data_IF_060745177897
#
_entry.id   IF_060745177897
#
_cell.length_a   1.000
_cell.length_b   1.000
_cell.length_c   1.000
_cell.angle_alpha   90.00
_cell.angle_beta   90.00
_cell.angle_gamma   90.00
#
_symmetry.space_group_name_H-M   'P 1'
#
loop_
_entity.id
_entity.type
_entity.pdbx_description
1 polymer ?
#
# COMPACT_ATOMS: atom_id res chain seq x y z
N UNK A 1 -9.20 -13.90 -12.10
CA UNK A 1 -9.48 -13.15 -12.70
C UNK A 1 -11.41 -12.84 -12.40
N UNK A 2 -11.91 -12.01 -11.92
CA UNK A 2 -12.99 -12.26 -11.37
C UNK A 2 -14.39 -11.82 -12.37
N UNK A 3 -15.47 -12.59 -12.37
CA UNK A 3 -16.66 -12.45 -13.54
C UNK A 3 -16.44 -10.85 -13.88
N UNK A 4 -16.87 -10.25 -13.23
CA UNK A 4 -16.67 -9.22 -13.11
C UNK A 4 -15.25 -8.01 -13.61
N UNK A 5 -14.24 -8.32 -13.91
CA UNK A 5 -13.51 -8.21 -14.75
C UNK A 5 -13.38 -8.06 -16.16
N UNK A 6 -14.11 -9.56 -16.22
CA UNK A 6 -14.38 -10.06 -17.92
C UNK A 6 -15.52 -9.53 -18.26
N UNK A 7 -16.67 -8.66 -17.62
CA UNK A 7 -17.39 -7.71 -18.10
C UNK A 7 -16.95 -6.58 -18.35
N UNK A 8 -15.95 -5.99 -17.81
CA UNK A 8 -15.22 -4.80 -18.29
C UNK A 8 -14.46 -4.84 -19.24
N UNK A 9 -13.90 -5.82 -19.18
CA UNK A 9 -13.30 -5.94 -20.91
C UNK A 9 -13.76 -6.53 -21.81
N UNK A 10 -14.55 -6.90 -21.68
CA UNK A 10 -15.74 -7.24 -22.64
C UNK A 10 -16.29 -5.85 -23.43
N UNK A 11 -16.72 -4.53 -22.23
CA UNK A 11 -17.64 -3.49 -22.28
C UNK A 11 -16.18 -2.61 -23.34
N UNK A 12 -15.11 -2.78 -22.42
CA UNK A 12 -13.53 -2.33 -23.44
C UNK A 12 -13.43 -2.54 -24.72
N UNK A 13 -13.43 -3.53 -25.20
CA UNK A 13 -13.49 -4.08 -26.31
C UNK A 13 -14.65 -3.76 -27.43
N UNK A 14 -15.52 -4.02 -26.80
CA UNK A 14 -16.79 -3.35 -27.38
C UNK A 14 -17.03 -1.84 -28.14
N UNK A 15 -16.23 -0.98 -27.00
CA UNK A 15 -16.52 0.61 -27.06
C UNK A 15 -14.65 0.68 -28.53
N UNK A 16 -13.50 -0.02 -28.12
CA UNK A 16 -12.63 -0.13 -29.14
C UNK A 16 -12.65 -0.29 -30.81
N UNK A 17 -13.51 -1.83 -30.76
CA UNK A 17 -14.37 -2.03 -32.06
C UNK A 17 -15.21 -0.87 -32.43
N UNK A 18 -15.71 0.12 -31.85
CA UNK A 18 -16.87 0.71 -32.40
C UNK A 18 -15.94 2.13 -32.58
N UNK A 19 -15.10 2.47 -32.02
CA UNK A 19 -14.22 3.15 -32.65
C UNK A 19 -13.50 3.16 -34.26
N UNK A 20 -12.71 1.52 -34.53
CA UNK A 20 -12.38 1.13 -35.57
C UNK A 20 -13.35 1.64 -36.74
N UNK A 21 -14.86 1.02 -36.75
CA UNK A 21 -15.84 1.03 -37.39
C UNK A 21 -16.33 2.43 -37.59
N UNK A 22 -15.90 3.42 -37.04
CA UNK A 22 -16.42 4.98 -36.96
C UNK A 22 -17.37 4.92 -36.39
N UNK A 23 -18.23 4.46 -36.02
CA UNK A 23 -19.57 4.39 -35.45
C UNK A 23 -19.71 4.70 -33.71
N UNK A 24 -19.50 5.68 -33.54
CA UNK A 24 -19.87 4.94 -31.99
C UNK A 24 -21.04 4.63 -31.26
N UNK A 25 -21.29 3.87 -30.77
CA UNK A 25 -22.94 3.75 -30.33
C UNK A 25 -23.20 4.24 -29.30
N UNK A 26 -24.01 3.65 -29.06
CA UNK A 26 -24.62 4.65 -27.29
C UNK A 26 -24.53 4.18 -26.51
N UNK A 27 -23.32 4.51 -25.72
CA UNK A 27 -22.63 4.13 -24.20
C UNK A 27 -23.56 4.99 -23.13
N UNK A 28 -24.11 4.63 -22.29
CA UNK A 28 -24.67 5.46 -21.24
C UNK A 28 -23.63 6.01 -20.25
N UNK A 29 -24.04 6.72 -18.74
CA UNK A 29 -22.83 7.34 -18.49
C UNK A 29 -21.93 6.24 -17.45
N UNK A 30 -22.57 5.31 -17.11
CA UNK A 30 -22.07 4.65 -16.29
C UNK A 30 -20.89 3.33 -17.06
N UNK A 31 -21.41 2.92 -18.50
CA UNK A 31 -20.59 2.42 -19.01
C UNK A 31 -18.90 3.22 -19.48
N UNK A 32 -19.02 4.24 -19.91
CA UNK A 32 -18.19 5.18 -20.41
C UNK A 32 -17.69 5.34 -18.87
N UNK A 33 -17.66 5.44 -17.90
CA UNK A 33 -17.53 5.51 -16.41
C UNK A 33 -16.41 4.43 -16.21
N UNK A 34 -16.92 3.39 -16.70
CA UNK A 34 -16.41 2.18 -16.54
C UNK A 34 -14.82 1.86 -17.35
N UNK A 35 -15.27 2.50 -18.72
CA UNK A 35 -14.43 2.29 -19.95
C UNK A 35 -13.40 3.17 -19.84
N UNK A 36 -13.45 4.81 -18.59
CA UNK A 36 -12.11 5.94 -18.38
C UNK A 36 -11.75 5.17 -17.16
N UNK A 37 -12.27 4.87 -16.24
CA UNK A 37 -11.94 4.34 -14.70
C UNK A 37 -10.73 2.63 -15.54
N UNK A 38 -11.04 2.04 -16.33
CA UNK A 38 -9.73 1.03 -16.86
C UNK A 38 -9.17 1.71 -17.51
N UNK A 39 -9.15 2.34 -18.15
CA UNK A 39 -8.00 3.19 -18.96
C UNK A 39 -7.08 4.09 -17.85
N UNK A 40 -7.49 4.74 -16.83
CA UNK A 40 -6.95 5.16 -15.70
C UNK A 40 -6.07 4.19 -14.89
N UNK A 41 -6.55 2.71 -15.03
CA UNK A 41 -5.89 2.24 -14.10
C UNK A 41 -4.56 1.01 -14.55
N UNK A 42 -5.44 1.08 -15.89
CA UNK A 42 -4.28 0.33 -16.54
C UNK A 42 -2.83 1.22 -17.28
N UNK A 43 -3.18 2.84 -16.80
CA UNK A 43 -2.22 3.71 -17.63
C UNK A 43 -2.35 3.83 -19.04
N UNK A 44 -3.24 3.39 -19.40
CA UNK A 44 -3.68 3.77 -20.96
C UNK A 44 -4.00 5.35 -21.40
N UNK A 45 -3.14 6.26 -20.67
CA UNK A 45 -3.54 7.90 -20.71
C UNK A 45 -4.38 8.18 -22.10
N UNK A 46 -3.31 7.71 -23.26
CA UNK A 46 -3.81 8.39 -24.58
C UNK A 46 -5.44 7.68 -24.63
N UNK A 47 -5.76 6.38 -24.82
CA UNK A 47 -7.05 5.69 -24.63
C UNK A 47 -8.09 6.49 -23.62
N UNK A 48 -7.54 6.76 -22.30
CA UNK A 48 -8.34 7.52 -21.41
C UNK A 48 -8.66 9.06 -22.10
N UNK A 49 -8.21 9.07 -22.63
CA UNK A 49 -8.19 10.89 -23.21
C UNK A 49 -9.20 10.72 -24.06
N UNK A 50 -9.18 9.95 -25.24
CA UNK A 50 -9.86 9.77 -26.18
C UNK A 50 -11.33 9.37 -25.98
N UNK A 51 -11.78 8.37 -25.18
CA UNK A 51 -12.66 8.23 -24.29
C UNK A 51 -13.43 9.35 -23.72
N UNK A 52 -12.72 10.08 -22.67
CA UNK A 52 -13.07 11.10 -22.01
C UNK A 52 -13.85 12.55 -23.11
N UNK A 53 -12.81 12.35 -24.28
CA UNK A 53 -13.20 13.53 -25.27
C UNK A 53 -14.93 13.04 -26.41
N UNK A 54 -15.29 11.74 -26.10
CA UNK A 54 -16.56 10.98 -26.41
C UNK A 54 -17.23 11.18 -25.36
N UNK A 55 -17.47 10.80 -24.21
CA UNK A 55 -17.83 10.74 -23.26
C UNK A 55 -18.70 12.30 -23.30
N UNK A 56 -17.45 13.90 -22.85
CA UNK A 56 -17.87 14.74 -22.80
C UNK A 56 -18.40 15.32 -24.48
N UNK A 57 -18.54 15.10 -25.44
CA UNK A 57 -19.26 15.02 -26.79
C UNK A 57 -20.51 14.82 -26.37
N UNK A 58 -20.70 13.40 -25.80
CA UNK A 58 -22.58 13.03 -25.28
C UNK A 58 -23.02 13.72 -24.08
N UNK A 59 -21.97 13.87 -23.60
CA UNK A 59 -22.52 14.09 -21.19
C UNK A 59 -22.00 15.64 -20.94
N UNK A 60 -21.84 17.05 -21.90
CA UNK A 60 -21.42 18.20 -21.39
C UNK A 60 -21.31 18.86 -20.59
N UNK A 61 -22.44 18.61 -19.33
CA UNK A 61 -22.76 19.49 -18.08
C UNK A 61 -22.51 18.06 -17.14
N UNK A 62 -21.85 16.65 -17.47
CA UNK A 62 -21.56 15.56 -16.28
C UNK A 62 -20.42 16.31 -15.62
N UNK A 63 -20.73 15.69 -14.83
CA UNK A 63 -19.55 16.36 -13.12
C UNK A 63 -18.04 15.20 -13.75
N UNK A 64 -19.28 14.07 -13.37
CA UNK A 64 -18.16 12.85 -13.45
C UNK A 64 -17.36 12.73 -14.34
N UNK A 65 -17.31 13.12 -15.78
CA UNK A 65 -16.19 13.17 -16.76
C UNK A 65 -15.30 14.35 -16.77
N UNK A 66 -16.01 15.46 -16.04
CA UNK A 66 -14.94 16.59 -16.07
C UNK A 66 -14.11 16.39 -14.44
N UNK A 67 -15.11 15.73 -13.77
CA UNK A 67 -13.74 14.92 -12.71
C UNK A 67 -12.37 13.94 -13.27
N UNK A 68 -13.03 12.92 -14.05
CA UNK A 68 -11.95 12.43 -14.45
C UNK A 68 -11.14 13.15 -15.24
N UNK A 69 -11.42 13.62 -16.28
CA UNK A 69 -10.37 14.45 -17.57
C UNK A 69 -9.39 15.10 -16.28
N UNK A 70 -9.41 16.37 -14.84
CA UNK A 70 -8.44 16.46 -14.05
C UNK A 70 -7.84 15.41 -13.61
N UNK A 71 -8.07 14.21 -13.20
CA UNK A 71 -7.63 12.91 -12.59
C UNK A 71 -6.53 12.80 -13.56
N UNK A 72 -7.08 12.39 -15.26
CA UNK A 72 -6.07 12.37 -16.39
C UNK A 72 -4.80 13.26 -16.17
N UNK A 73 -4.93 14.81 -16.37
CA UNK A 73 -4.30 15.80 -16.09
C UNK A 73 -3.07 15.83 -15.02
N UNK A 74 -3.79 15.15 -13.46
CA UNK A 74 -3.04 14.70 -12.64
C UNK A 74 -2.35 13.59 -12.72
N UNK A 75 -2.85 12.71 -13.70
CA UNK A 75 -1.53 11.45 -13.86
C UNK A 75 -0.66 11.78 -14.87
N UNK A 76 -1.13 12.63 -15.85
CA UNK A 76 -0.12 13.17 -16.52
C UNK A 76 1.26 14.03 -15.79
N UNK A 77 0.74 14.30 -14.77
CA UNK A 77 1.20 15.67 -13.70
C UNK A 77 1.38 17.07 -14.66
N UNK A 78 0.22 16.94 -15.27
CA UNK A 78 0.17 18.14 -15.86
C UNK A 78 -1.12 19.33 -15.36
N UNK A 79 -0.22 19.36 -13.49
CA UNK A 79 -0.89 20.46 -12.65
C UNK A 79 -1.92 21.44 -12.94
N UNK A 80 -0.93 22.28 -14.45
CA UNK A 80 -1.66 23.40 -14.49
C UNK A 80 -2.81 23.10 -15.10
N UNK A 81 -3.21 22.55 -15.91
CA UNK A 81 -3.80 21.83 -16.76
C UNK A 81 -5.02 21.46 -15.74
N UNK A 82 -4.63 20.80 -14.76
CA UNK A 82 -5.45 20.28 -13.69
C UNK A 82 -6.25 21.39 -12.97
N UNK A 83 -5.85 22.39 -12.40
CA UNK A 83 -5.68 23.34 -11.40
C UNK A 83 -6.99 24.41 -12.75
N UNK A 84 -6.76 24.52 -13.65
CA UNK A 84 -7.68 25.30 -14.70
C UNK A 84 -9.27 24.74 -14.72
N UNK A 85 -9.24 23.53 -14.94
CA UNK A 85 -10.02 22.14 -14.79
C UNK A 85 -11.09 22.70 -13.47
N UNK A 86 -10.25 22.34 -12.50
CA UNK A 86 -10.79 22.56 -10.94
C UNK A 86 -11.45 24.01 -11.00
N UNK A 87 -10.93 25.00 -10.98
CA UNK A 87 -11.47 26.45 -10.85
C UNK A 87 -12.84 26.41 -11.92
N UNK A 88 -12.70 25.91 -12.85
CA UNK A 88 -14.10 25.90 -13.39
C UNK A 88 -15.30 25.42 -12.82
N UNK A 89 -14.88 24.09 -12.26
CA UNK A 89 -15.83 23.63 -10.61
C UNK A 89 -15.65 24.48 -9.46
N UNK A 90 -15.21 25.50 -9.36
CA UNK A 90 -15.63 26.27 -8.29
C UNK A 90 -16.69 26.74 -8.08
N UNK A 91 -17.35 26.24 -6.71
CA UNK A 91 -18.45 26.42 -5.96
C UNK A 91 -19.77 25.17 -5.62
N UNK A 92 -18.97 23.96 -6.63
CA UNK A 92 -19.35 22.59 -6.25
C UNK A 92 -18.15 21.82 -5.71
N UNK A 93 -17.23 22.15 -5.91
CA UNK A 93 -16.10 21.40 -4.93
C UNK A 93 -16.62 20.90 -3.48
N UNK A 94 -17.45 22.01 -2.34
CA UNK A 94 -17.84 21.66 -0.83
C UNK A 94 -18.73 20.81 -1.17
N UNK A 95 -19.34 20.08 -2.08
CA UNK A 95 -19.83 19.06 -2.25
C UNK A 95 -19.54 17.74 -2.46
N UNK A 96 -18.85 17.61 -3.32
CA UNK A 96 -18.25 16.07 -4.21
C UNK A 96 -16.89 16.06 -3.78
N UNK A 97 -16.32 15.02 -2.64
CA UNK A 97 -15.54 14.11 -2.16
C UNK A 97 -14.12 13.84 -3.62
N UNK A 98 -14.71 13.48 -4.89
CA UNK A 98 -13.35 13.70 -6.15
C UNK A 98 -12.89 15.11 -6.30
N UNK A 99 -13.93 16.73 -6.01
CA UNK A 99 -13.54 17.66 -6.73
C UNK A 99 -12.54 17.87 -4.96
N UNK A 100 -12.94 17.42 -4.01
CA UNK A 100 -12.25 17.64 -3.12
C UNK A 100 -10.73 17.49 -2.74
N UNK A 101 -10.53 15.98 -3.06
CA UNK A 101 -9.26 14.92 -3.46
C UNK A 101 -8.48 15.66 -4.27
N UNK A 102 -9.02 15.82 -5.68
CA UNK A 102 -8.21 16.36 -6.71
C UNK A 102 -7.43 17.73 -6.53
N UNK A 103 -8.52 18.61 -5.49
CA UNK A 103 -7.54 19.92 -5.55
C UNK A 103 -7.05 19.48 -4.36
N UNK A 104 -6.71 18.31 -3.07
CA UNK A 104 -6.02 18.47 -2.49
C UNK A 104 -4.66 18.39 -3.20
N UNK A 105 -5.02 17.16 -4.07
CA UNK A 105 -3.84 16.29 -4.63
C UNK A 105 -2.85 17.57 -5.91
N UNK A 106 -3.56 18.56 -5.91
CA UNK A 106 -2.79 19.68 -6.71
C UNK A 106 -2.21 20.49 -5.64
N UNK A 107 -2.87 21.15 -4.62
CA UNK A 107 -2.47 21.46 -3.25
C UNK A 107 -0.81 21.15 -3.06
N UNK A 108 -1.03 19.62 -2.74
CA UNK A 108 0.31 18.86 -2.17
C UNK A 108 1.47 19.08 -3.36
N UNK A 109 1.06 19.09 -4.63
CA UNK A 109 2.46 19.19 -5.62
C UNK A 109 2.84 20.31 -5.56
N UNK A 110 1.85 21.82 -5.24
CA UNK A 110 2.61 22.99 -4.78
C UNK A 110 3.31 23.57 -3.61
N UNK A 111 3.31 22.24 -2.94
CA UNK A 111 3.64 22.18 -1.13
C UNK A 111 2.80 23.14 -0.31
N UNK A 112 1.61 23.02 -0.78
CA UNK A 112 0.53 24.13 0.17
C UNK A 112 -0.15 22.45 1.01
N UNK A 113 0.52 22.45 1.90
CA UNK A 113 -0.02 21.45 3.09
C UNK A 113 -0.87 21.39 3.64
N UNK A 114 -0.85 22.43 4.26
CA UNK A 114 -2.08 22.63 5.38
C UNK A 114 -3.60 22.93 4.77
N UNK A 115 -3.29 23.63 3.32
CA UNK A 115 -4.87 23.50 2.28
C UNK A 115 -5.18 22.30 1.45
N UNK A 116 -4.33 21.58 1.60
CA UNK A 116 -4.37 20.07 0.97
C UNK A 116 -4.78 18.59 2.00
N UNK A 117 -4.41 19.26 3.08
CA UNK A 117 -5.16 18.39 4.64
C UNK A 117 -6.00 18.83 4.65
N UNK A 118 -6.92 20.14 5.20
CA UNK A 118 -8.31 20.41 5.02
C UNK A 118 -8.71 19.99 4.26
N UNK A 119 -8.17 20.02 2.77
CA UNK A 119 -9.65 19.62 1.87
C UNK A 119 -9.77 17.84 1.87
N UNK A 120 -9.07 17.25 2.19
CA UNK A 120 -9.09 15.69 2.48
C UNK A 120 -9.63 15.54 3.55
N UNK A 121 -9.45 16.79 4.84
CA UNK A 121 -10.69 16.37 5.70
C UNK A 121 -11.97 16.65 6.05
N UNK A 122 -11.74 17.94 5.19
CA UNK A 122 -13.12 18.09 4.66
C UNK A 122 -14.00 16.76 3.91
N UNK A 123 -13.24 16.36 2.35
CA UNK A 123 -13.91 15.17 1.90
C UNK A 123 -14.11 14.13 2.99
N UNK A 124 -13.06 13.66 3.73
CA UNK A 124 -13.69 13.07 4.74
C UNK A 124 -14.85 12.87 5.55
N UNK A 125 -15.00 14.53 5.86
CA UNK A 125 -16.63 14.50 6.68
C UNK A 125 -17.87 14.76 5.89
N UNK A 126 -17.43 14.46 4.23
CA UNK A 126 -18.86 13.42 4.14
C UNK A 126 -18.68 12.61 2.79
N UNK A 127 -17.90 12.23 2.83
CA UNK A 127 -17.46 10.64 2.49
C UNK A 127 -18.30 9.52 2.77
N UNK A 128 -19.24 8.64 1.86
CA UNK A 128 -19.96 7.43 2.28
C UNK A 128 -18.71 6.70 2.50
N UNK A 129 -17.98 6.17 1.40
CA UNK A 129 -16.57 5.55 2.19
C UNK A 129 -15.27 6.22 2.03
N UNK A 130 -14.89 6.27 3.89
CA UNK A 130 -13.61 7.28 3.96
C UNK A 130 -12.29 6.42 3.60
N UNK A 131 -12.10 5.46 3.23
CA UNK A 131 -11.34 4.50 3.30
C UNK A 131 -10.35 4.87 2.40
N UNK A 132 -10.08 5.60 1.34
CA UNK A 132 -9.66 5.63 0.20
C UNK A 132 -9.28 7.67 0.22
N UNK A 133 -9.72 7.93 1.36
CA UNK A 133 -9.16 9.54 1.50
C UNK A 133 -8.66 9.33 2.64
N UNK A 134 -8.48 8.46 4.00
CA UNK A 134 -7.66 8.09 4.87
C UNK A 134 -6.21 7.83 4.18
N UNK A 135 -6.17 6.66 2.94
CA UNK A 135 -4.78 6.20 2.59
C UNK A 135 -4.34 7.43 2.18
N UNK A 136 -4.63 8.33 1.13
CA UNK A 136 -4.45 9.71 0.50
C UNK A 136 -3.96 10.76 1.74
N UNK A 137 -4.49 10.80 2.87
CA UNK A 137 -4.22 11.28 3.93
C UNK A 137 -2.70 10.89 4.29
N UNK A 138 -2.81 9.70 4.62
CA UNK A 138 -1.31 8.78 5.09
C UNK A 138 -0.54 9.00 3.80
N UNK A 139 -0.68 9.17 2.58
CA UNK A 139 0.58 9.50 1.80
C UNK A 139 0.97 11.01 1.82
N UNK A 140 0.26 11.83 1.87
CA UNK A 140 0.14 13.29 2.14
C UNK A 140 1.33 13.19 2.94
N UNK A 141 0.55 12.57 4.76
CA UNK A 141 1.65 12.81 5.46
C UNK A 141 2.94 11.66 5.56
N UNK A 142 3.53 10.59 5.15
CA UNK A 142 4.21 10.09 4.98
C UNK A 142 5.26 10.92 3.82
N UNK A 143 4.89 11.06 2.66
CA UNK A 143 5.08 12.10 1.61
C UNK A 143 6.27 13.42 2.08
N UNK A 144 6.19 13.73 3.96
CA UNK A 144 6.52 14.91 4.11
C UNK A 144 7.09 14.59 5.51
N UNK A 145 7.34 13.33 5.59
CA UNK A 145 8.03 12.37 6.98
C UNK A 145 7.10 12.68 8.57
N UNK A 146 6.08 13.36 8.10
CA UNK A 146 4.84 13.16 8.99
C UNK A 146 4.48 12.29 10.04
N UNK A 147 5.26 10.79 10.12
CA UNK A 147 5.16 9.66 10.66
C UNK A 147 4.11 9.69 11.57
N UNK A 148 4.07 10.47 12.51
CA UNK A 148 2.56 10.60 13.65
C UNK A 148 1.43 10.51 13.54
N UNK A 149 1.80 11.66 11.99
CA UNK A 149 -0.11 11.98 11.59
C UNK A 149 -0.29 10.78 10.53
N UNK A 150 0.63 9.94 9.85
CA UNK A 150 0.12 9.23 9.09
C UNK A 150 -0.33 7.49 10.41
N UNK A 151 0.71 7.44 11.12
CA UNK A 151 0.11 6.48 11.68
C UNK A 151 -0.74 7.07 12.45
N UNK A 152 -1.82 7.99 13.11
CA UNK A 152 -3.15 8.28 13.59
C UNK A 152 -3.96 7.97 12.22
N UNK A 153 -3.77 8.25 10.86
CA UNK A 153 -4.41 8.28 9.97
C UNK A 153 -4.62 6.54 9.25
N UNK A 154 -3.65 5.85 9.54
CA UNK A 154 -3.54 3.91 9.20
C UNK A 154 -4.43 3.34 10.61
N UNK A 155 -4.03 4.18 12.07
CA UNK A 155 -4.93 3.30 13.00
C UNK A 155 -6.42 3.48 12.80
N UNK A 156 -7.13 4.73 12.37
CA UNK A 156 -8.35 4.84 11.64
C UNK A 156 -8.93 3.74 10.77
N UNK A 157 -7.61 3.94 9.99
CA UNK A 157 -8.02 2.28 8.66
C UNK A 157 -8.66 0.86 9.54
N UNK A 158 -7.37 0.99 10.38
CA UNK A 158 -7.36 -0.31 11.51
C UNK A 158 -8.61 -0.48 12.40
N UNK A 159 -9.31 0.65 12.19
CA UNK A 159 -10.45 0.76 13.33
C UNK A 159 -12.13 0.14 12.07
N UNK A 160 -11.97 0.78 10.98
CA UNK A 160 -12.79 0.49 9.90
C UNK A 160 -12.34 -0.63 8.57
N UNK A 161 -11.32 -0.84 9.11
CA UNK A 161 -11.35 -2.00 7.97
C UNK A 161 -10.70 -3.46 8.87
N UNK A 162 -12.28 -4.80 8.37
CA UNK A 162 -11.22 -5.84 9.15
C UNK A 162 -10.34 -6.56 8.18
N UNK A 163 -9.79 -6.07 6.85
CA UNK A 163 -8.47 -7.19 6.89
C UNK A 163 -7.79 -5.88 6.07
N UNK A 164 -6.95 -5.63 6.32
CA UNK A 164 -5.90 -4.84 6.21
C UNK A 164 -5.19 -4.76 5.09
N UNK A 165 -4.45 -4.40 3.97
CA UNK A 165 -3.73 -4.92 3.29
C UNK A 165 -1.95 -4.88 3.45
N UNK A 166 -1.36 -5.97 3.09
CA UNK A 166 0.32 -6.04 3.98
C UNK A 166 1.14 -4.53 3.89
N UNK A 167 0.60 -3.66 2.66
CA UNK A 167 0.80 -2.35 1.91
C UNK A 167 1.14 -1.27 3.29
N UNK A 168 -0.58 -1.20 4.29
CA UNK A 168 -0.94 -0.48 4.85
C UNK A 168 -0.71 -0.87 6.34
N UNK A 169 0.05 -2.36 6.53
CA UNK A 169 0.30 -2.55 7.48
C UNK A 169 1.81 -2.41 7.84
N UNK A 170 2.83 -2.80 6.88
CA UNK A 170 4.29 -2.14 6.90
C UNK A 170 3.91 -0.60 6.72
N UNK A 171 3.33 0.01 6.45
CA UNK A 171 3.80 1.49 7.00
C UNK A 171 2.96 2.14 8.14
N UNK A 172 2.13 1.36 8.53
CA UNK A 172 1.74 1.68 10.29
C UNK A 172 2.75 1.04 11.27
N UNK A 173 4.03 0.03 10.60
CA UNK A 173 5.04 -0.05 11.70
C UNK A 173 6.16 0.54 11.47
N UNK A 174 5.78 0.93 10.22
CA UNK A 174 7.24 2.22 10.08
C UNK A 174 7.06 3.13 10.08
N UNK A 175 5.67 4.03 10.34
CA UNK A 175 5.47 5.06 11.26
C UNK A 175 6.13 5.01 12.42
N UNK A 176 5.36 3.13 12.95
CA UNK A 176 5.22 3.44 14.56
C UNK A 176 7.02 3.51 15.19
N UNK A 177 7.78 3.10 14.12
CA UNK A 177 9.19 2.92 14.61
C UNK A 177 9.60 4.15 14.10
N UNK A 178 9.45 5.05 13.48
CA UNK A 178 10.17 6.75 13.25
C UNK A 178 9.46 7.33 14.39
N UNK A 179 8.82 7.22 14.91
CA UNK A 179 8.14 8.18 16.17
C UNK A 179 8.16 7.52 17.57
N UNK A 180 9.23 5.95 17.62
CA UNK A 180 9.34 5.86 18.79
C UNK A 180 8.45 4.78 19.64
N UNK A 181 6.97 4.67 19.09
CA UNK A 181 5.67 4.68 19.88
C UNK A 181 5.46 3.05 20.09
N UNK A 182 6.84 2.13 20.54
CA UNK A 182 6.75 0.72 20.57
C UNK A 182 5.48 0.45 21.06
N UNK A 183 4.69 0.64 22.13
CA UNK A 183 4.55 0.35 22.89
C UNK A 183 2.62 0.06 22.39
N UNK A 184 2.54 1.30 21.83
CA UNK A 184 0.93 1.43 20.63
C UNK A 184 1.40 0.59 19.84
N UNK A 185 2.35 0.61 18.70
CA UNK A 185 2.48 -0.53 18.23
C UNK A 185 2.27 -1.96 18.30
N UNK A 186 3.11 -2.49 19.86
CA UNK A 186 2.26 -3.27 20.61
C UNK A 186 0.71 -4.07 20.53
N UNK A 187 0.31 -2.59 20.75
CA UNK A 187 -1.17 -2.24 21.59
C UNK A 187 -1.86 -2.57 20.24
N UNK A 188 -1.87 -2.02 19.09
CA UNK A 188 -2.61 -1.88 17.69
C UNK A 188 -2.07 -3.44 17.22
N UNK A 189 -1.23 -4.07 16.97
CA UNK A 189 -0.66 -5.53 16.45
C UNK A 189 -1.13 -6.54 17.32
N UNK A 190 -1.60 -6.01 18.48
CA UNK A 190 -2.25 -7.15 19.58
C UNK A 190 -3.78 -7.41 19.14
N UNK A 191 -4.57 -6.13 18.95
CA UNK A 191 -5.74 -5.95 18.36
C UNK A 191 -5.66 -6.46 16.91
N UNK A 192 -5.37 -5.81 15.93
CA UNK A 192 -5.05 -7.52 14.71
C UNK A 192 -4.95 -8.31 14.69
N UNK A 193 -4.31 -9.23 15.66
CA UNK A 193 -3.63 -10.48 15.71
C UNK A 193 -5.28 -11.61 16.59
N UNK A 194 -5.96 -10.52 17.24
CA UNK A 194 -7.17 -10.97 17.80
C UNK A 194 -7.87 -11.07 16.99
N UNK A 195 -8.14 -10.06 15.57
CA UNK A 195 -8.84 -10.53 14.28
C UNK A 195 -8.79 -11.62 13.49
N UNK A 196 -6.88 -11.61 13.40
CA UNK A 196 -6.61 -12.42 12.17
C UNK A 196 -5.58 -13.30 13.01
N UNK A 197 -5.60 -14.09 13.60
CA UNK A 197 -4.47 -15.01 14.48
C UNK A 197 -3.49 -15.81 13.70
N UNK A 198 -4.02 -15.53 12.51
CA UNK A 198 -2.73 -16.84 11.70
C UNK A 198 -2.03 -15.92 10.69
N UNK A 199 -2.70 -14.65 10.66
CA UNK A 199 -1.58 -13.56 9.57
C UNK A 199 -0.42 -12.97 10.27
N UNK A 200 0.70 -14.33 9.88
CA UNK A 200 2.00 -14.21 9.86
C UNK A 200 2.48 -12.85 9.93
N UNK A 201 2.61 -11.81 9.18
CA UNK A 201 3.05 -10.49 9.12
C UNK A 201 2.99 -9.75 10.21
N UNK A 202 1.64 -9.87 10.97
CA UNK A 202 1.10 -9.30 12.59
C UNK A 202 1.89 -9.63 13.43
N UNK A 203 2.36 -10.98 13.65
CA UNK A 203 3.31 -11.68 14.46
C UNK A 203 4.60 -11.26 14.07
N UNK A 204 4.86 -11.30 12.78
CA UNK A 204 5.90 -10.82 12.77
C UNK A 204 6.75 -9.04 13.51
N UNK A 205 5.94 -7.87 12.61
CA UNK A 205 5.81 -6.61 13.16
C UNK A 205 5.50 -6.36 14.96
N UNK A 206 4.77 -7.67 15.27
CA UNK A 206 4.75 -7.28 17.40
C UNK A 206 5.99 -8.26 17.50
N UNK A 207 7.11 -8.78 17.14
CA UNK A 207 8.21 -9.38 16.70
C UNK A 207 8.87 -7.83 16.95
N UNK A 208 9.39 -7.52 15.87
CA UNK A 208 10.25 -6.24 15.34
C UNK A 208 9.79 -5.51 16.87
N UNK A 209 8.94 -4.68 17.36
CA UNK A 209 8.31 -4.04 18.43
C UNK A 209 9.09 -4.46 19.47
N UNK A 210 8.93 -5.81 20.06
CA UNK A 210 9.19 -6.48 21.22
C UNK A 210 10.84 -5.95 21.36
N UNK A 211 11.78 -6.81 20.31
CA UNK A 211 13.01 -5.88 19.97
C UNK A 211 13.66 -5.09 20.19
N UNK A 212 12.93 -4.05 19.81
CA UNK A 212 13.16 -2.10 19.45
C UNK A 212 12.92 -1.92 21.28
N UNK A 213 11.96 -2.41 21.83
CA UNK A 213 12.80 -2.35 23.56
C UNK A 213 13.40 -3.54 24.27
N UNK A 214 14.13 -3.84 23.39
CA UNK A 214 14.89 -5.07 24.27
C UNK A 214 14.54 -6.53 24.71
N UNK A 215 13.08 -6.23 24.63
CA UNK A 215 12.70 -7.71 24.87
C UNK A 215 12.58 -8.86 24.26
N UNK A 216 13.40 -9.32 23.88
CA UNK A 216 14.12 -10.52 23.30
C UNK A 216 13.42 -11.83 23.28
N UNK A 217 12.73 -12.27 24.78
CA UNK A 217 12.15 -13.26 24.93
C UNK A 217 10.73 -13.39 24.43
N UNK A 218 10.00 -11.70 24.18
CA UNK A 218 8.75 -11.93 23.69
C UNK A 218 9.01 -11.51 22.15
N UNK A 219 9.92 -11.23 21.56
CA UNK A 219 10.14 -10.96 20.29
C UNK A 219 10.49 -12.97 19.90
N UNK A 220 11.17 -13.32 20.61
CA UNK A 220 11.38 -15.02 19.70
C UNK A 220 9.77 -15.50 20.00
N UNK A 221 9.25 -15.16 20.92
CA UNK A 221 7.57 -15.69 21.21
C UNK A 221 6.66 -15.34 19.38
N UNK A 222 6.63 -14.00 19.67
CA UNK A 222 6.32 -13.16 18.66
C UNK A 222 6.84 -14.12 16.97
N UNK A 223 7.81 -13.67 16.38
CA UNK A 223 8.37 -14.71 15.46
C UNK A 223 8.43 -16.00 15.37
N UNK A 224 8.64 -16.79 16.22
CA UNK A 224 7.60 -18.20 16.27
C UNK A 224 6.37 -18.26 15.66
N UNK A 225 5.37 -17.23 16.36
CA UNK A 225 4.11 -17.70 15.80
C UNK A 225 4.08 -16.82 14.42
N UNK A 226 4.95 -16.26 13.93
CA UNK A 226 5.05 -16.34 12.56
C UNK A 226 5.07 -17.21 11.79
N UNK A 227 5.89 -17.83 11.78
CA UNK A 227 6.75 -18.85 11.25
C UNK A 227 5.84 -20.50 11.56
N UNK A 228 5.08 -20.38 12.52
CA UNK A 228 3.94 -21.04 12.57
C UNK A 228 2.56 -20.93 11.75
N UNK A 229 2.14 -19.78 12.06
CA UNK A 229 1.35 -18.95 11.00
C UNK A 229 1.67 -19.47 9.50
N UNK A 230 2.96 -19.16 8.76
CA UNK A 230 3.30 -19.29 7.67
C UNK A 230 4.95 -19.75 7.59
N UNK A 231 5.01 -21.22 7.63
CA UNK A 231 6.30 -21.90 7.02
C UNK A 231 7.31 -21.30 6.43
N UNK A 232 6.81 -20.19 5.50
CA UNK A 232 7.39 -19.74 4.29
C UNK A 232 7.80 -18.16 4.51
N UNK A 233 7.36 -17.53 5.74
CA UNK A 233 7.70 -16.52 6.34
C UNK A 233 9.25 -16.28 6.97
N UNK A 234 10.53 -15.92 5.63
CA UNK A 234 11.51 -16.01 5.76
C UNK A 234 12.35 -15.44 6.44
N UNK A 235 11.52 -14.29 6.60
CA UNK A 235 12.36 -13.06 7.36
C UNK A 235 12.07 -13.10 9.40
N UNK A 236 10.67 -13.89 9.73
CA UNK A 236 10.90 -14.35 10.78
C UNK A 236 12.03 -15.06 11.23
N UNK A 237 12.01 -16.33 10.33
CA UNK A 237 13.08 -17.01 10.82
C UNK A 237 14.62 -16.45 10.49
N UNK A 238 15.21 -15.83 9.88
CA UNK A 238 15.93 -14.70 9.55
C UNK A 238 16.13 -13.96 11.06
N UNK A 239 14.99 -13.10 11.98
CA UNK A 239 15.23 -12.65 13.04
C UNK A 239 15.30 -13.46 14.18
N UNK A 240 15.13 -14.71 13.88
CA UNK A 240 15.49 -15.84 14.86
C UNK A 240 16.49 -16.40 15.11
N UNK A 241 16.89 -16.58 13.92
CA UNK A 241 18.54 -17.03 13.93
C UNK A 241 19.44 -15.99 14.25
N UNK A 242 19.07 -14.80 14.00
CA UNK A 242 20.13 -13.34 15.18
C UNK A 242 19.88 -13.67 16.20
N UNK A 243 19.19 -13.35 16.71
CA UNK A 243 18.79 -13.59 18.31
C UNK A 243 19.20 -14.96 18.99
N UNK A 244 19.34 -16.03 18.18
CA UNK A 244 20.00 -16.78 19.16
C UNK A 244 21.34 -17.38 18.78
N UNK A 245 21.89 -16.41 17.43
CA UNK A 245 23.30 -16.22 17.68
C UNK A 245 23.91 -15.22 18.26
N UNK A 246 23.39 -14.45 18.67
CA UNK A 246 23.39 -13.30 19.43
C UNK A 246 23.18 -13.87 21.36
N UNK A 247 22.63 -15.08 21.32
CA UNK A 247 22.62 -15.72 22.30
C UNK A 247 23.79 -16.92 22.49
N UNK A 248 24.36 -16.71 21.43
CA UNK A 248 25.51 -18.20 21.68
C UNK A 248 24.76 -19.62 21.41
N UNK A 249 23.45 -19.88 20.63
CA UNK A 249 22.66 -20.51 20.90
C UNK A 249 22.56 -21.15 19.23
N UNK A 250 24.35 -21.64 19.05
CA UNK A 250 24.36 -22.03 17.50
C UNK A 250 23.68 -22.98 16.81
N UNK A 251 23.19 -23.71 17.16
CA UNK A 251 22.45 -24.82 16.79
C UNK A 251 21.45 -24.23 15.99
N UNK A 252 20.89 -23.62 17.17
CA UNK A 252 19.25 -23.24 17.10
C UNK A 252 18.99 -21.86 15.76
N UNK A 253 20.74 -21.00 15.94
CA UNK A 253 20.37 -20.17 15.13
C UNK A 253 20.86 -20.75 13.59
N UNK A 254 21.61 -21.32 13.74
CA UNK A 254 22.06 -22.56 12.19
C UNK A 254 20.58 -22.83 11.71
N UNK A 255 19.60 -23.66 12.38
CA UNK A 255 18.36 -24.33 11.98
C UNK A 255 17.87 -22.78 11.26
N UNK A 256 17.62 -21.87 12.51
CA UNK A 256 16.68 -20.67 11.85
C UNK A 256 17.53 -19.96 10.46
N UNK A 257 18.68 -19.74 10.49
CA UNK A 257 19.14 -19.14 9.34
C UNK A 257 18.83 -19.81 8.09
N UNK A 258 19.25 -21.17 8.51
CA UNK A 258 18.70 -22.53 6.72
C UNK A 258 17.28 -22.26 6.63
N UNK A 259 16.17 -22.20 7.46
CA UNK A 259 14.63 -21.76 7.29
C UNK A 259 14.41 -20.40 6.51
N UNK A 260 15.35 -19.51 6.89
CA UNK A 260 14.96 -17.98 6.13
C UNK A 260 15.91 -18.20 4.76
N UNK A 261 16.64 -19.01 4.41
CA UNK A 261 17.03 -18.89 2.96
C UNK A 261 15.62 -19.47 1.52
N UNK A 262 15.06 -18.20 0.91
CA UNK A 262 14.32 -18.42 -0.11
C UNK A 262 15.49 -18.71 -1.54
N UNK A 263 14.45 -19.86 -2.47
CA UNK A 263 15.45 -19.73 -3.68
C UNK A 263 15.50 -18.99 -4.48
N UNK A 264 14.05 -17.59 -4.44
CA UNK A 264 13.85 -16.67 -5.13
C UNK A 264 14.96 -15.69 -4.90
N UNK A 265 15.50 -15.25 -3.74
CA UNK A 265 16.23 -14.44 -2.86
C UNK A 265 17.60 -14.69 -2.40
N UNK A 266 18.56 -14.70 -3.22
CA UNK A 266 19.66 -14.97 -3.01
C UNK A 266 20.37 -14.13 -1.96
N UNK A 267 20.83 -15.33 -0.86
CA UNK A 267 20.97 -14.01 0.59
C UNK A 267 22.44 -14.75 0.62
N UNK A 268 23.60 -13.59 0.20
CA UNK A 268 24.81 -13.90 0.49
C UNK A 268 25.25 -13.32 1.89
N UNK A 269 24.96 -12.93 2.53
CA UNK A 269 24.53 -12.25 4.25
C UNK A 269 24.42 -14.13 4.92
N UNK A 270 23.17 -14.64 4.81
CA UNK A 270 22.26 -15.42 5.64
C UNK A 270 23.62 -16.70 5.18
N UNK A 271 24.04 -17.02 3.97
CA UNK A 271 24.97 -17.83 3.55
C UNK A 271 26.56 -17.73 4.66
N UNK A 272 26.86 -16.07 4.09
CA UNK A 272 28.14 -16.27 5.20
C UNK A 272 27.66 -16.27 6.52
N UNK A 273 26.68 -16.04 7.28
CA UNK A 273 26.40 -16.12 8.65
C UNK A 273 26.19 -17.74 9.11
N UNK A 274 25.48 -18.26 8.18
CA UNK A 274 26.20 -19.78 8.34
C UNK A 274 26.96 -20.26 8.32
N UNK A 275 27.96 -19.63 7.72
CA UNK A 275 29.37 -20.04 7.28
C UNK A 275 30.29 -20.16 8.26
N UNK A 276 30.27 -18.48 8.79
CA UNK A 276 31.10 -18.44 10.30
C UNK A 276 30.11 -19.26 11.58
N UNK A 277 28.99 -19.93 11.33
CA UNK A 277 28.29 -20.54 12.56
C UNK A 277 29.24 -22.19 12.22
N UNK A 278 29.07 -22.27 11.61
CA UNK A 278 29.65 -23.66 10.85
C UNK A 278 31.68 -23.59 11.34
N UNK A 279 31.66 -23.06 10.57
CA UNK A 279 33.71 -22.85 11.33
C UNK A 279 33.47 -22.39 12.76
N UNK A 280 32.79 -22.19 13.63
CA UNK A 280 32.86 -21.98 14.65
C UNK A 280 32.47 -23.24 15.77
N UNK A 281 31.50 -23.54 15.15
CA UNK A 281 31.20 -25.62 15.24
C UNK A 281 32.12 -26.40 15.00
N UNK A 282 33.19 -25.88 14.06
CA UNK A 282 34.18 -26.95 13.62
C UNK A 282 33.87 -27.61 12.40
N UNK A 283 32.54 -27.35 11.79
CA UNK A 283 32.30 -27.68 10.55
C UNK A 283 32.99 -27.43 9.23
N UNK A 284 34.04 -27.81 8.81
CA UNK A 284 34.89 -26.79 8.23
C UNK A 284 34.71 -27.28 6.67
N UNK A 285 34.28 -28.15 6.13
CA UNK A 285 33.64 -28.57 5.09
C UNK A 285 32.58 -27.75 4.90
N UNK A 286 31.47 -27.72 5.59
CA UNK A 286 30.55 -27.03 5.74
C UNK A 286 30.14 -25.53 5.49
N UNK A 287 31.14 -25.08 5.94
CA UNK A 287 31.59 -23.57 6.54
C UNK A 287 32.17 -23.13 4.92
N UNK A 288 32.90 -24.23 4.00
CA UNK A 288 33.61 -23.56 3.34
C UNK A 288 32.69 -24.14 1.69
N UNK A 289 31.42 -24.51 2.25
CA UNK A 289 30.08 -24.02 0.74
C UNK A 289 29.37 -23.56 1.00
N UNK A 290 29.29 -23.01 2.41
CA UNK A 290 28.55 -21.78 2.57
C UNK A 290 29.53 -20.13 1.63
N UNK A 291 30.50 -20.31 2.08
CA UNK A 291 31.37 -19.08 1.55
C UNK A 291 31.35 -19.40 0.16
N UNK A 292 30.94 -20.44 -1.11
CA UNK A 292 31.46 -20.35 -2.11
C UNK A 292 30.30 -20.49 -3.26
#
# INVERSE_FOLDING_TARGET
MSFEDQEVITLVKSYESSLEDGRLPYFDVEDLETIVNYYLDTGSYEKMKVSLTDALEVHPHSLVFKVKEIQLFIALKDFRQAQIKLHLLEGLADQHVEVLIAQATVMLHKGDKEKALALLDNALDIADDPVEILQQIVDAHLSQGEYGYAAAALERLCDMEDDLDDTSLYQLALCLDFTHDFEKGISIFNRLIEKEPYNALLWYQKGTFWLRKNNESKAIEAFTWATTADDTFHAAYFELGRIHEEKNRLIEALTAYRLSISEDVPSGYVHFRIGMIEQELGSLSEALREFN
#
